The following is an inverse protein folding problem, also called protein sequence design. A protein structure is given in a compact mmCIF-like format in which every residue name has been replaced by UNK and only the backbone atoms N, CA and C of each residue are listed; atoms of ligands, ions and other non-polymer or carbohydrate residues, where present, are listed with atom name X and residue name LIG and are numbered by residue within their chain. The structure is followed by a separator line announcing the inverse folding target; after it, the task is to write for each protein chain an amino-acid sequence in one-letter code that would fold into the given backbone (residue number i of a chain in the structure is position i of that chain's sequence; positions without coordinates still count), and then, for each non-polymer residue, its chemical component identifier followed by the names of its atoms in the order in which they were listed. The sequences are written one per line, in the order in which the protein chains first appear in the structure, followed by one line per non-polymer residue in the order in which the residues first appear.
data_IF_011321028680
#
_entry.id   IF_011321028680
#
_cell.length_a   1.000
_cell.length_b   1.000
_cell.length_c   1.000
_cell.angle_alpha   90.00
_cell.angle_beta   90.00
_cell.angle_gamma   90.00
#
_symmetry.space_group_name_H-M   'P 1'
#
loop_
_entity.id
_entity.type
_entity.pdbx_description
1 polymer ?
#
# COMPACT_ATOMS: atom_id res chain seq x y z
N UNK A 1 -59.95 29.65 33.53
CA UNK A 1 -60.68 28.77 33.09
C UNK A 1 -59.79 28.29 32.28
N UNK A 2 -59.91 26.86 32.22
CA UNK A 2 -59.11 26.09 31.56
C UNK A 2 -59.78 25.82 30.36
N UNK A 3 -59.22 24.82 29.06
CA UNK A 3 -58.59 24.01 28.89
C UNK A 3 -57.98 23.71 27.33
N UNK A 4 -56.97 22.74 26.91
CA UNK A 4 -56.91 22.10 25.85
C UNK A 4 -56.12 22.71 25.00
N UNK A 5 -55.25 22.09 23.76
CA UNK A 5 -54.47 20.89 24.26
C UNK A 5 -53.57 20.61 22.97
N UNK A 6 -52.25 20.18 22.71
CA UNK A 6 -51.45 19.73 21.82
C UNK A 6 -51.65 18.87 20.45
N UNK A 7 -51.68 18.64 19.45
CA UNK A 7 -49.91 17.86 19.41
C UNK A 7 -49.27 18.37 17.97
N UNK A 8 -47.77 18.01 17.92
CA UNK A 8 -46.94 17.14 17.09
C UNK A 8 -47.15 17.83 15.63
N UNK A 9 -46.33 18.52 15.14
CA UNK A 9 -45.78 18.76 13.86
C UNK A 9 -44.53 17.45 13.43
N UNK A 10 -44.89 16.61 12.95
CA UNK A 10 -44.22 15.27 11.94
C UNK A 10 -43.66 15.81 10.91
N UNK A 11 -42.25 15.94 10.89
CA UNK A 11 -41.37 15.96 9.89
C UNK A 11 -41.03 14.62 9.28
N UNK A 12 -41.94 14.64 7.90
CA UNK A 12 -41.50 13.34 7.15
C UNK A 12 -39.81 13.22 6.77
N UNK A 13 -38.78 13.36 6.71
CA UNK A 13 -37.57 13.17 5.77
C UNK A 13 -37.81 12.41 4.88
N UNK A 14 -37.72 12.92 3.85
CA UNK A 14 -37.81 11.96 2.26
C UNK A 14 -36.73 11.34 2.17
N UNK A 15 -36.56 9.81 1.31
CA UNK A 15 -35.55 9.01 1.15
C UNK A 15 -34.90 9.38 0.25
N UNK A 16 -33.73 9.58 1.17
CA UNK A 16 -32.18 9.79 -0.41
C UNK A 16 -32.70 8.12 -0.81
N UNK A 17 -33.28 9.30 -2.49
CA UNK A 17 -32.53 8.03 -3.60
C UNK A 17 -30.98 7.67 -3.74
N UNK A 18 -30.72 6.45 -4.13
CA UNK A 18 -29.54 6.14 -4.69
C UNK A 18 -28.26 4.99 -3.88
N UNK A 19 -28.77 4.76 -2.64
CA UNK A 19 -27.68 3.55 -2.31
C UNK A 19 -28.22 2.28 -3.04
N UNK A 20 -27.60 2.06 -4.35
CA UNK A 20 -27.89 0.49 -4.33
C UNK A 20 -26.98 -0.34 -3.27
N UNK A 21 -28.25 -1.24 -2.77
CA UNK A 21 -27.40 -2.14 -1.92
C UNK A 21 -26.52 -3.27 -2.44
N UNK A 22 -25.42 -2.92 -2.30
CA UNK A 22 -24.59 -3.95 -2.71
C UNK A 22 -24.88 -5.19 -1.53
N UNK A 23 -25.67 -6.10 -2.23
CA UNK A 23 -25.23 -7.21 -1.51
C UNK A 23 -24.32 -7.99 -1.25
N UNK A 24 -23.66 -7.86 0.16
CA UNK A 24 -22.14 -8.44 0.40
C UNK A 24 -22.62 -9.34 0.36
N UNK A 25 -21.87 -10.34 -0.90
CA UNK A 25 -21.29 -11.29 -0.86
C UNK A 25 -20.03 -10.89 -1.33
N UNK A 26 -18.84 -11.35 -0.03
CA UNK A 26 -17.58 -10.77 0.22
C UNK A 26 -16.88 -11.07 -1.13
N UNK A 27 -16.78 -10.10 -1.66
CA UNK A 27 -15.97 -10.13 -3.04
C UNK A 27 -14.48 -9.37 -2.35
N UNK A 28 -13.82 -10.37 -2.40
CA UNK A 28 -12.35 -10.59 -2.37
C UNK A 28 -11.50 -9.97 -3.55
N UNK A 29 -10.32 -9.57 -3.37
CA UNK A 29 -9.60 -9.06 -4.34
C UNK A 29 -9.26 -9.90 -5.22
N UNK A 30 -9.17 -9.51 -6.61
CA UNK A 30 -8.87 -10.80 -7.78
C UNK A 30 -7.57 -10.84 -7.81
N UNK A 31 -6.86 -9.77 -8.07
CA UNK A 31 -5.35 -9.54 -8.00
C UNK A 31 -5.07 -8.85 -7.17
N UNK A 32 -3.50 -8.89 -6.67
CA UNK A 32 -2.61 -7.98 -6.35
C UNK A 32 -1.46 -7.51 -7.15
N UNK A 33 -1.22 -6.52 -7.40
CA UNK A 33 0.18 -5.66 -7.72
C UNK A 33 1.07 -4.95 -6.45
N UNK A 34 2.04 -6.13 -6.28
CA UNK A 34 2.81 -5.74 -5.28
C UNK A 34 3.80 -4.74 -5.92
N UNK A 35 4.13 -3.44 -5.21
CA UNK A 35 5.64 -2.84 -5.82
C UNK A 35 6.30 -3.07 -4.57
N UNK A 36 7.93 -3.19 -5.05
CA UNK A 36 8.86 -3.89 -3.98
C UNK A 36 9.92 -2.82 -4.65
N UNK A 37 11.03 -2.46 -3.51
CA UNK A 37 12.13 -2.14 -3.84
C UNK A 37 12.97 -1.35 -2.44
N UNK A 38 14.27 -1.10 -2.76
CA UNK A 38 14.61 -0.55 -1.92
C UNK A 38 14.09 0.98 -1.22
N UNK A 39 14.63 1.44 -0.20
CA UNK A 39 14.25 2.90 0.25
C UNK A 39 14.82 4.04 -0.50
N UNK A 40 14.33 4.46 -1.40
CA UNK A 40 15.15 5.29 -2.31
C UNK A 40 14.95 4.90 -3.92
N UNK A 41 14.36 3.78 -4.01
CA UNK A 41 14.14 3.11 -5.18
C UNK A 41 12.75 3.93 -6.18
N UNK A 42 12.34 4.77 -5.69
CA UNK A 42 11.06 5.47 -6.43
C UNK A 42 10.01 4.47 -6.50
N UNK A 43 9.80 3.28 -5.85
CA UNK A 43 8.21 2.35 -6.12
C UNK A 43 7.11 3.18 -5.33
N UNK A 44 7.72 4.15 -4.42
CA UNK A 44 6.13 5.45 -4.07
C UNK A 44 5.91 6.23 -5.24
N UNK A 45 6.61 6.62 -6.15
CA UNK A 45 6.18 7.52 -7.41
C UNK A 45 5.88 6.32 -7.93
N UNK A 46 6.26 4.91 -8.63
CA UNK A 46 5.82 4.22 -9.90
C UNK A 46 4.09 4.15 -8.79
N UNK A 47 4.34 3.81 -7.72
CA UNK A 47 2.73 3.09 -7.29
C UNK A 47 1.72 4.05 -7.80
N UNK A 48 1.90 5.14 -7.38
CA UNK A 48 1.30 6.61 -8.01
C UNK A 48 1.00 6.77 -9.04
N UNK A 49 1.89 6.61 -9.76
CA UNK A 49 1.71 7.25 -11.85
C UNK A 49 1.00 5.84 -11.92
N UNK A 50 1.78 4.33 -11.87
CA UNK A 50 0.47 3.50 -12.53
C UNK A 50 -0.69 3.18 -11.76
N UNK A 51 -1.12 3.60 -10.53
CA UNK A 51 -2.58 3.70 -9.65
C UNK A 51 -3.42 4.52 -10.70
N UNK A 52 -2.57 5.71 -10.71
CA UNK A 52 -3.28 6.74 -11.53
C UNK A 52 -3.80 6.21 -13.04
N UNK A 53 -2.72 6.04 -13.82
CA UNK A 53 -2.80 5.11 -15.28
C UNK A 53 -3.46 3.99 -15.10
N UNK A 54 -4.03 3.48 -14.22
CA UNK A 54 -4.95 2.13 -14.59
C UNK A 54 -5.91 2.41 -14.06
N UNK A 55 -6.17 3.39 -13.35
CA UNK A 55 -7.37 3.93 -12.48
C UNK A 55 -7.84 3.05 -11.44
N UNK A 56 -6.71 2.24 -10.60
CA UNK A 56 -5.99 1.39 -9.67
C UNK A 56 -6.28 1.85 -8.43
N UNK A 57 -6.94 1.97 -6.75
CA UNK A 57 -6.31 2.07 -5.81
C UNK A 57 -5.21 1.66 -5.50
N UNK A 58 -4.39 2.11 -4.32
CA UNK A 58 -3.11 2.10 -4.57
C UNK A 58 -3.20 2.56 -2.45
N UNK A 59 -2.61 1.04 -1.88
CA UNK A 59 -2.69 1.15 -0.45
C UNK A 59 -0.55 0.98 -0.50
N UNK A 60 -0.51 2.06 0.32
CA UNK A 60 1.15 2.37 0.68
C UNK A 60 1.10 2.48 1.96
N UNK A 61 1.96 1.12 2.51
CA UNK A 61 2.09 1.11 3.65
C UNK A 61 3.05 2.61 4.32
N UNK A 62 4.11 3.08 4.07
CA UNK A 62 4.64 4.10 4.50
C UNK A 62 3.64 4.98 5.05
N UNK A 63 2.47 5.71 3.54
CA UNK A 63 1.47 6.48 4.18
C UNK A 63 0.86 6.20 4.52
N UNK A 64 0.06 4.93 5.37
CA UNK A 64 -0.94 4.95 6.62
C UNK A 64 0.13 4.51 7.78
N UNK A 65 1.43 4.64 7.84
CA UNK A 65 1.74 4.63 8.74
C UNK A 65 2.32 6.40 9.36
N UNK A 66 2.42 7.36 8.33
CA UNK A 66 2.53 8.52 8.31
C UNK A 66 1.10 8.91 8.88
N UNK A 67 0.36 8.93 8.31
CA UNK A 67 -1.21 9.14 8.76
C UNK A 67 -1.80 8.52 10.37
N UNK A 68 -0.99 7.48 10.66
CA UNK A 68 -1.46 7.02 11.80
C UNK A 68 -0.41 7.43 12.86
N UNK A 69 0.51 8.11 12.49
CA UNK A 69 1.15 8.55 13.63
C UNK A 69 1.18 10.19 13.73
N UNK A 70 0.81 10.92 12.79
CA UNK A 70 -0.12 12.00 12.74
C UNK A 70 -1.44 12.12 14.09
N UNK A 71 -2.05 10.84 14.02
CA UNK A 71 -3.22 10.60 14.96
C UNK A 71 -2.89 10.36 16.00
N UNK A 72 -1.21 9.26 16.39
CA UNK A 72 -1.07 8.74 17.86
C UNK A 72 -0.52 10.17 18.43
N UNK A 73 0.07 11.17 17.58
CA UNK A 73 0.86 12.52 18.66
C UNK A 73 1.63 11.86 19.59
N UNK A 74 2.52 11.13 18.43
CA UNK A 74 3.87 10.64 19.66
C UNK A 74 3.67 9.20 20.17
N UNK A 75 2.27 9.34 20.94
CA UNK A 75 2.14 8.05 22.08
C UNK A 75 2.36 6.83 21.52
N UNK A 76 2.48 6.23 20.09
CA UNK A 76 2.88 4.90 20.01
C UNK A 76 4.00 4.48 19.08
N UNK A 77 4.57 3.85 19.58
CA UNK A 77 6.17 3.50 18.97
C UNK A 77 6.09 3.44 17.74
N UNK A 78 7.26 3.68 16.83
CA UNK A 78 7.12 3.88 15.09
C UNK A 78 7.21 2.14 14.56
N UNK A 79 7.45 1.18 15.65
CA UNK A 79 7.42 -0.16 15.13
C UNK A 79 6.15 -0.36 15.23
N UNK A 80 5.28 -0.39 16.32
CA UNK A 80 3.92 -0.60 16.69
C UNK A 80 3.05 0.05 15.54
N UNK A 81 3.57 1.13 15.03
CA UNK A 81 2.65 1.98 14.39
C UNK A 81 2.91 1.45 13.09
N UNK A 82 4.35 1.15 12.43
CA UNK A 82 4.77 0.11 11.34
C UNK A 82 3.93 -1.18 11.07
N UNK A 83 3.70 -1.73 12.14
CA UNK A 83 2.79 -3.44 12.75
C UNK A 83 1.72 -2.70 11.98
N UNK A 84 0.71 -2.11 12.79
CA UNK A 84 -0.77 -1.64 12.44
C UNK A 84 -0.74 -1.32 11.04
N UNK A 85 -0.08 -0.57 10.74
CA UNK A 85 -0.23 -0.23 9.25
C UNK A 85 -0.01 -1.33 8.37
N UNK A 86 0.87 -1.99 8.70
CA UNK A 86 0.87 -3.36 7.63
C UNK A 86 -0.35 -4.12 7.86
N UNK A 87 -0.65 -4.20 8.76
CA UNK A 87 -1.90 -4.79 8.82
C UNK A 87 -3.28 -4.56 8.04
N UNK A 88 -3.43 -3.42 8.68
CA UNK A 88 -4.47 -2.45 8.03
C UNK A 88 -4.20 -2.44 6.14
N UNK A 89 -2.73 -2.23 6.01
CA UNK A 89 -2.71 -2.57 4.43
C UNK A 89 -3.67 -3.98 3.79
N UNK A 90 -3.11 -4.98 4.52
CA UNK A 90 -3.59 -6.34 4.15
C UNK A 90 -5.17 -6.47 4.10
N UNK A 91 -5.68 -5.85 5.34
CA UNK A 91 -7.20 -5.80 5.41
C UNK A 91 -7.64 -4.86 3.91
N UNK A 92 -7.19 -3.55 3.86
CA UNK A 92 -7.32 -2.83 2.54
C UNK A 92 -7.34 -3.56 1.64
N UNK A 93 -6.26 -4.69 1.34
CA UNK A 93 -6.13 -5.02 0.37
C UNK A 93 -7.47 -6.52 -0.11
N UNK A 94 -7.28 -7.14 1.29
CA UNK A 94 -8.95 -7.87 1.08
C UNK A 94 -10.12 -7.29 0.28
N UNK A 95 -10.45 -6.02 1.29
CA UNK A 95 -11.83 -5.14 0.93
C UNK A 95 -11.70 -4.73 -0.32
N UNK A 96 -10.67 -5.01 -0.69
CA UNK A 96 -11.09 -4.12 -2.09
C UNK A 96 -11.25 -4.89 -3.12
N UNK A 97 -12.83 -4.80 -4.18
CA UNK A 97 -12.77 -6.00 -5.27
C UNK A 97 -11.96 -5.60 -6.21
N UNK A 98 -11.74 -6.74 -6.78
CA UNK A 98 -10.95 -6.40 -8.28
C UNK A 98 -9.39 -6.66 -8.10
N UNK A 99 -8.59 -5.70 -8.91
CA UNK A 99 -7.04 -5.43 -8.63
C UNK A 99 -6.89 -4.10 -7.77
N UNK A 100 -5.70 -4.25 -7.11
CA UNK A 100 -5.16 -2.76 -5.98
C UNK A 100 -3.69 -3.03 -6.18
N UNK A 101 -3.62 -2.01 -6.14
CA UNK A 101 -1.75 -1.65 -5.95
C UNK A 101 -1.31 -1.66 -4.35
N UNK A 102 -0.28 -2.51 -3.79
CA UNK A 102 0.18 -2.47 -2.34
C UNK A 102 1.75 -2.25 -2.45
N UNK A 103 1.77 -1.10 -1.80
CA UNK A 103 3.58 -0.91 -1.98
C UNK A 103 4.13 -0.73 -0.45
N UNK A 104 4.92 -1.52 -0.14
CA UNK A 104 5.90 -1.46 0.82
C UNK A 104 7.46 -1.31 0.58
N UNK A 105 8.57 -1.42 1.62
CA UNK A 105 9.46 -1.91 1.13
C UNK A 105 9.74 -3.48 2.27
N UNK A 106 9.47 -4.56 1.37
CA UNK A 106 9.62 -5.91 2.20
C UNK A 106 10.86 -6.55 1.75
N UNK A 107 11.37 -7.12 2.72
CA UNK A 107 13.03 -7.29 2.68
C UNK A 107 12.43 -8.71 3.13
N UNK A 108 13.36 -9.36 1.18
CA UNK A 108 12.76 -10.85 1.44
C UNK A 108 13.63 -11.61 2.59
N UNK A 109 14.40 -11.69 2.82
CA UNK A 109 14.90 -12.32 4.26
C UNK A 109 13.85 -12.48 5.58
N UNK A 110 13.68 -11.10 5.98
CA UNK A 110 12.80 -10.77 6.33
C UNK A 110 11.19 -11.07 6.53
N UNK A 111 10.64 -10.52 5.66
CA UNK A 111 9.42 -10.14 5.11
C UNK A 111 8.71 -11.16 4.43
N UNK A 112 9.35 -12.69 3.77
CA UNK A 112 8.47 -13.51 2.40
C UNK A 112 7.00 -14.30 3.65
N UNK A 113 7.60 -14.50 4.46
CA UNK A 113 6.22 -15.58 4.81
C UNK A 113 5.37 -14.63 5.45
N UNK A 114 5.65 -13.64 6.01
CA UNK A 114 4.66 -12.13 6.27
C UNK A 114 3.69 -11.75 4.97
N UNK A 115 4.72 -11.78 3.71
CA UNK A 115 3.40 -11.39 3.07
C UNK A 115 3.10 -12.30 2.35
N UNK A 116 3.50 -13.59 2.25
CA UNK A 116 2.40 -14.98 1.85
C UNK A 116 1.36 -15.33 2.68
N UNK A 117 1.42 -14.86 3.75
CA UNK A 117 0.19 -14.30 5.03
C UNK A 117 -0.99 -13.55 4.78
N UNK A 118 -0.11 -12.31 4.56
CA UNK A 118 -0.90 -11.22 3.67
C UNK A 118 -1.97 -11.47 2.45
N UNK A 119 -1.09 -11.88 1.50
CA UNK A 119 -1.84 -12.74 -0.17
C UNK A 119 -2.92 -13.50 0.61
N UNK A 120 -2.62 -14.54 1.22
CA UNK A 120 -3.28 -15.37 1.50
C UNK A 120 -4.67 -14.84 2.37
N UNK A 121 -4.54 -13.53 3.19
CA UNK A 121 -5.87 -13.46 4.39
C UNK A 121 -6.57 -12.13 3.04
N UNK A 122 -5.84 -12.05 1.63
CA UNK A 122 -6.54 -11.24 0.89
C UNK A 122 -7.49 -11.97 -0.32
N UNK A 123 -7.48 -13.48 0.23
CA UNK A 123 -8.45 -14.29 -0.72
C UNK A 123 -7.60 -15.11 -1.68
N UNK A 124 -5.89 -14.91 -1.33
CA UNK A 124 -5.40 -15.63 -2.51
C UNK A 124 -5.81 -14.88 -3.66
N UNK A 125 -5.51 -13.90 -4.11
CA UNK A 125 -5.72 -13.63 -5.37
C UNK A 125 -4.59 -14.19 -6.33
N UNK A 126 -4.57 -13.61 -7.13
CA UNK A 126 -3.72 -13.55 -8.35
C UNK A 126 -2.45 -12.36 -8.11
N UNK A 127 -1.01 -12.78 -7.89
CA UNK A 127 0.01 -11.71 -7.50
C UNK A 127 0.62 -11.62 -8.95
N UNK A 128 1.13 -10.31 -8.92
CA UNK A 128 2.57 -10.08 -10.23
C UNK A 128 3.23 -9.08 -8.68
N UNK A 129 4.66 -9.31 -9.04
CA UNK A 129 5.07 -7.94 -8.19
C UNK A 129 6.24 -7.63 -9.19
N UNK A 130 6.49 -6.01 -8.71
CA UNK A 130 7.28 -5.10 -9.32
C UNK A 130 8.53 -5.08 -8.62
N UNK A 131 9.52 -5.01 -8.73
CA UNK A 131 10.91 -4.94 -8.44
C UNK A 131 11.56 -3.50 -8.97
N UNK A 132 11.34 -2.38 -8.44
CA UNK A 132 12.01 -0.98 -8.49
C UNK A 132 13.42 -1.42 -8.55
N UNK A 133 13.85 -1.90 -9.51
CA UNK A 133 15.64 -1.86 -9.82
C UNK A 133 16.21 -0.27 -10.04
N UNK A 134 17.40 -1.08 -9.12
CA UNK A 134 18.18 0.56 -9.12
C UNK A 134 19.38 0.53 -8.31
N UNK A 135 20.32 1.11 -8.98
CA UNK A 135 21.71 1.14 -8.19
C UNK A 135 21.35 1.04 -6.29
N UNK A 136 22.02 0.55 -5.78
CA UNK A 136 21.65 0.47 -4.20
C UNK A 136 22.36 1.62 -3.54
N UNK A 137 23.45 2.12 -4.54
CA UNK A 137 24.04 3.34 -3.41
C UNK A 137 22.90 4.66 -4.24
N UNK A 138 22.76 4.56 -5.27
CA UNK A 138 21.71 5.80 -5.68
C UNK A 138 20.58 5.50 -5.31
N UNK A 139 20.03 4.84 -4.84
CA UNK A 139 18.92 4.38 -3.66
C UNK A 139 19.21 5.11 -2.61
N UNK A 140 20.60 4.83 -1.60
CA UNK A 140 20.68 5.54 -0.03
C UNK A 140 20.76 6.78 -0.67
N UNK A 141 21.72 7.05 -1.86
CA UNK A 141 21.36 8.77 -2.07
C UNK A 141 20.08 9.66 -2.01
N UNK A 142 19.15 8.65 -2.99
CA UNK A 142 17.67 9.73 -2.88
C UNK A 142 17.14 9.28 -1.37
N UNK A 143 17.35 8.42 -0.59
CA UNK A 143 16.73 8.11 0.83
C UNK A 143 17.72 9.12 1.51
N UNK A 144 18.77 9.27 1.58
CA UNK A 144 19.40 10.30 2.47
C UNK A 144 19.08 11.78 2.11
N UNK A 145 18.72 12.67 0.87
CA UNK A 145 18.30 13.65 0.28
C UNK A 145 16.82 14.05 1.13
N UNK A 146 16.02 13.16 1.04
CA UNK A 146 14.95 13.30 0.65
C UNK A 146 14.35 13.86 2.01
N UNK A 147 13.06 14.42 2.12
CA UNK A 147 12.75 15.01 3.41
C UNK A 147 11.06 14.32 3.75
N UNK A 148 11.60 13.23 4.74
CA UNK A 148 10.65 12.57 5.47
C UNK A 148 9.67 12.71 6.69
N UNK A 149 8.36 11.92 6.27
CA UNK A 149 8.18 11.96 8.14
C UNK A 149 8.63 11.90 8.97
N UNK A 150 9.09 12.39 10.74
CA UNK A 150 9.75 12.09 11.58
C UNK A 150 9.92 10.76 12.23
N UNK A 151 8.35 9.77 11.91
CA UNK A 151 7.85 8.57 12.02
C UNK A 151 9.09 7.75 11.17
N UNK A 152 9.69 8.12 10.15
CA UNK A 152 10.58 7.02 9.51
C UNK A 152 12.22 7.24 9.79
N UNK A 153 12.40 7.97 10.84
CA UNK A 153 13.63 8.09 11.12
C UNK A 153 14.18 7.04 11.77
N UNK A 154 15.72 6.42 11.90
CA UNK A 154 16.66 5.83 12.03
C UNK A 154 17.33 6.18 13.06
N UNK A 155 18.07 5.49 14.21
CA UNK A 155 19.36 6.01 14.46
C UNK A 155 20.36 5.92 13.43
N UNK A 156 21.49 6.49 13.31
CA UNK A 156 22.22 6.45 12.43
C UNK A 156 23.32 5.30 12.39
N UNK A 157 23.75 4.52 13.44
CA UNK A 157 24.29 3.46 13.19
C UNK A 157 23.22 2.39 12.89
N UNK A 158 22.07 2.31 13.39
CA UNK A 158 20.77 1.32 12.82
C UNK A 158 20.68 1.43 11.73
N UNK A 159 20.61 3.09 11.02
CA UNK A 159 20.73 2.84 9.41
C UNK A 159 22.14 3.23 8.69
N UNK A 160 22.85 2.97 8.89
CA UNK A 160 24.14 2.38 8.70
C UNK A 160 24.33 0.46 8.55
N UNK A 161 23.99 -0.15 9.57
CA UNK A 161 24.18 -1.54 9.77
C UNK A 161 22.73 -1.69 8.58
N UNK A 162 21.51 -1.39 8.41
CA UNK A 162 20.32 -2.13 7.70
C UNK A 162 20.46 -1.73 6.44
N UNK A 163 21.77 -0.67 5.80
CA UNK A 163 21.99 -0.30 4.75
C UNK A 163 23.41 -1.38 3.97
N UNK A 164 24.30 -1.63 4.67
CA UNK A 164 25.26 -2.48 4.60
C UNK A 164 24.20 -3.90 4.22
N UNK A 165 23.12 -4.49 5.15
CA UNK A 165 22.63 -5.50 5.41
C UNK A 165 21.76 -5.46 3.26
N UNK A 166 21.02 -4.31 3.24
CA UNK A 166 19.98 -4.23 2.59
C UNK A 166 21.06 -4.16 1.10
N UNK A 167 22.02 -3.30 1.08
CA UNK A 167 23.04 -3.63 -0.57
C UNK A 167 22.89 -4.82 -1.16
N UNK A 168 23.90 -5.48 0.25
CA UNK A 168 23.88 -7.16 -0.28
C UNK A 168 22.75 -8.17 -0.66
N UNK A 169 21.74 -7.68 0.27
CA UNK A 169 20.94 -9.15 0.35
C UNK A 169 19.86 -8.32 -0.46
N UNK A 170 19.10 -7.46 -1.19
CA UNK A 170 18.23 -6.94 -1.60
C UNK A 170 17.55 -7.77 -2.88
N UNK A 171 16.26 -8.70 -2.66
CA UNK A 171 16.18 -9.26 -3.93
C UNK A 171 14.69 -8.92 -4.08
N UNK A 172 13.58 -9.49 -5.09
CA UNK A 172 12.52 -9.13 -4.77
C UNK A 172 11.99 -10.50 -4.33
N UNK A 173 10.67 -10.34 -4.15
CA UNK A 173 10.08 -11.61 -2.77
C UNK A 173 9.91 -12.72 -3.80
N UNK A 174 9.82 -13.06 -5.03
CA UNK A 174 9.55 -13.87 -5.98
C UNK A 174 8.17 -14.78 -5.34
N UNK A 175 6.93 -14.35 -5.24
CA UNK A 175 6.30 -14.83 -4.71
C UNK A 175 4.76 -14.54 -5.84
N UNK A 176 5.28 -14.34 -7.10
CA UNK A 176 4.25 -14.52 -7.97
C UNK A 176 5.38 -14.05 -9.37
N UNK A 177 4.82 -13.62 -10.40
CA UNK A 177 5.19 -13.58 -11.89
C UNK A 177 6.11 -11.67 -11.08
N UNK A 178 7.25 -12.06 -11.89
CA UNK A 178 8.24 -10.40 -11.28
C UNK A 178 8.78 -10.12 -12.00
N UNK A 179 8.28 -8.35 -12.05
CA UNK A 179 8.68 -7.83 -13.17
C UNK A 179 9.57 -6.41 -13.07
N UNK A 180 11.04 -6.68 -13.20
CA UNK A 180 11.97 -5.56 -12.83
C UNK A 180 11.71 -4.88 -14.09
N UNK A 181 11.82 -3.48 -13.21
CA UNK A 181 11.37 -1.92 -13.97
C UNK A 181 12.50 -1.58 -13.16
N UNK A 182 13.36 -0.60 -14.12
CA UNK A 182 14.26 0.28 -14.03
C UNK A 182 13.79 1.65 -13.42
N UNK A 183 14.39 2.21 -12.14
CA UNK A 183 14.23 3.05 -11.71
C UNK A 183 14.52 4.28 -11.14
N UNK A 184 15.94 4.11 -12.14
CA UNK A 184 17.08 5.27 -12.32
C UNK A 184 16.95 6.36 -12.90
N UNK A 185 15.61 6.41 -13.97
CA UNK A 185 14.96 7.05 -14.56
C UNK A 185 13.50 7.54 -14.58
N UNK A 186 12.80 8.49 -15.12
CA UNK A 186 11.41 8.46 -15.39
C UNK A 186 10.97 7.15 -16.22
N UNK A 187 9.90 6.33 -15.37
CA UNK A 187 9.26 5.59 -15.95
C UNK A 187 8.13 5.37 -17.00
N UNK A 188 7.83 4.95 -17.97
CA UNK A 188 6.70 5.14 -19.05
C UNK A 188 5.38 4.19 -18.43
N UNK A 189 4.34 4.21 -17.78
CA UNK A 189 3.60 3.65 -17.30
C UNK A 189 2.89 2.92 -18.58
N UNK A 190 2.75 3.14 -19.65
CA UNK A 190 2.14 2.74 -21.03
C UNK A 190 2.54 1.51 -21.35
N UNK A 191 4.02 1.36 -21.29
CA UNK A 191 4.95 0.20 -21.32
C UNK A 191 4.37 -0.98 -20.47
N UNK A 192 4.13 -0.40 -19.20
CA UNK A 192 4.01 -1.07 -17.75
C UNK A 192 2.90 -2.04 -17.90
N UNK A 193 1.49 -1.07 -18.09
CA UNK A 193 0.13 -1.63 -18.07
C UNK A 193 0.15 -2.68 -19.15
N UNK A 194 0.97 -2.75 -20.52
CA UNK A 194 0.60 -3.86 -21.31
C UNK A 194 1.35 -5.23 -20.72
N UNK A 195 2.39 -5.12 -20.38
CA UNK A 195 3.26 -6.23 -19.37
C UNK A 195 2.39 -7.17 -18.48
N UNK A 196 1.75 -6.03 -17.34
CA UNK A 196 1.28 -6.09 -16.64
C UNK A 196 0.14 -7.27 -17.02
N UNK A 197 -0.78 -6.62 -17.92
CA UNK A 197 -1.96 -7.46 -18.81
C UNK A 197 -1.44 -8.67 -19.43
N UNK A 198 -0.31 -8.91 -19.52
CA UNK A 198 -0.35 -10.44 -20.02
C UNK A 198 0.25 -11.30 -18.84
N UNK A 199 0.49 -10.73 -17.65
CA UNK A 199 1.26 -11.39 -16.20
C UNK A 199 -0.11 -12.15 -15.56
N UNK A 200 -1.11 -10.72 -15.85
CA UNK A 200 -2.18 -11.14 -14.74
C UNK A 200 -3.52 -11.58 -15.44
N UNK A 201 -3.23 -12.45 -16.15
CA UNK A 201 -4.50 -13.33 -17.28
C UNK A 201 -5.81 -12.54 -17.23
N UNK A 202 -5.61 -12.05 -18.77
CA UNK A 202 -7.05 -11.46 -19.45
C UNK A 202 -8.32 -11.90 -18.83
#
# INVERSE_FOLDING_TARGET
MAVSADPEASTRGQPLHGLRSRTDNGTMAKSLILINGLPGSGKTTLSRQLGQALSLPVISKDKLKEALADIALGNVGSGRLGQIASETMWQLAAAIPGTAIVESWWYRPRDLEYVAKGIAQSGSPEVVEIWCEIDPELARERYEIRLRHEIHTMAPAAAAAAWADWTENAVPLSVGPTLSVDTSEPVHTAGLRARLALLMGS
#
